data_IF_952475971514
#
_entry.id   IF_952475971514
#
_cell.length_a   1.000
_cell.length_b   1.000
_cell.length_c   1.000
_cell.angle_alpha   90.00
_cell.angle_beta   90.00
_cell.angle_gamma   90.00
#
_symmetry.space_group_name_H-M   'P 1'
#
loop_
_entity.id
_entity.type
_entity.pdbx_description
1 polymer ?
#
# COMPACT_ATOMS: atom_id res chain seq x y z
N UNK A 1 -7.44 22.53 -34.88
CA UNK A 1 -8.38 21.39 -34.44
C UNK A 1 -6.76 21.41 -33.10
N UNK A 2 -7.56 22.70 -32.04
CA UNK A 2 -6.95 22.13 -31.14
C UNK A 2 -7.77 21.83 -30.13
N UNK A 3 -7.72 20.21 -29.49
CA UNK A 3 -8.59 19.35 -28.72
C UNK A 3 -7.41 19.36 -27.48
N UNK A 4 -7.16 20.54 -26.89
CA UNK A 4 -6.02 21.04 -25.37
C UNK A 4 -7.51 20.59 -24.18
N UNK A 5 -8.10 20.00 -23.89
CA UNK A 5 -9.62 19.79 -22.59
C UNK A 5 -8.84 18.64 -22.19
N UNK A 6 -7.81 18.19 -22.18
CA UNK A 6 -7.41 16.70 -21.27
C UNK A 6 -5.99 17.44 -20.34
N UNK A 7 -6.25 17.50 -18.75
CA UNK A 7 -5.91 18.10 -17.89
C UNK A 7 -5.02 17.17 -17.15
N UNK A 8 -4.33 17.08 -16.18
CA UNK A 8 -3.52 16.55 -14.81
C UNK A 8 -4.61 16.05 -14.14
N UNK A 9 -5.99 16.58 -13.96
CA UNK A 9 -6.86 16.45 -13.32
C UNK A 9 -7.74 14.75 -14.06
N UNK A 10 -7.92 14.96 -15.40
CA UNK A 10 -8.28 13.79 -15.99
C UNK A 10 -7.33 12.72 -16.09
N UNK A 11 -6.01 12.67 -16.21
CA UNK A 11 -5.63 11.73 -15.85
C UNK A 11 -5.15 11.22 -13.90
N UNK A 12 -5.65 11.59 -13.65
CA UNK A 12 -5.93 10.86 -12.11
C UNK A 12 -7.13 10.33 -11.92
N UNK A 13 -8.26 11.17 -12.51
CA UNK A 13 -9.59 10.25 -12.69
C UNK A 13 -9.35 8.95 -13.38
N UNK A 14 -8.59 9.10 -14.32
CA UNK A 14 -8.55 7.57 -15.18
C UNK A 14 -7.99 7.00 -14.63
N UNK A 15 -6.54 7.14 -13.74
CA UNK A 15 -5.87 5.92 -12.60
C UNK A 15 -7.04 5.49 -11.62
N UNK A 16 -7.91 6.75 -10.97
CA UNK A 16 -8.75 6.03 -9.96
C UNK A 16 -9.56 5.15 -10.16
N UNK A 17 -10.18 5.49 -11.31
CA UNK A 17 -11.19 4.70 -11.99
C UNK A 17 -10.59 3.17 -12.57
N UNK A 18 -9.21 3.45 -13.08
CA UNK A 18 -8.92 1.94 -13.62
C UNK A 18 -8.13 1.11 -12.35
N UNK A 19 -7.88 1.70 -11.40
CA UNK A 19 -7.48 1.36 -10.55
C UNK A 19 -8.54 0.23 -9.58
N UNK A 20 -9.87 0.94 -9.50
CA UNK A 20 -11.26 -0.03 -8.94
C UNK A 20 -11.47 -1.43 -10.00
N UNK A 21 -11.49 -0.57 -11.14
CA UNK A 21 -11.19 -2.44 -12.71
C UNK A 21 -10.39 -3.18 -12.61
N UNK A 22 -8.92 -2.81 -12.01
CA UNK A 22 -8.28 -3.49 -11.90
C UNK A 22 -7.81 -4.44 -10.84
N UNK A 23 -8.48 -3.98 -9.16
CA UNK A 23 -8.02 -4.36 -8.32
C UNK A 23 -9.56 -5.69 -8.12
N UNK A 24 -10.79 -4.79 -8.44
CA UNK A 24 -12.06 -6.03 -9.46
C UNK A 24 -11.08 -7.37 -10.15
N UNK A 25 -11.02 -7.25 -11.29
CA UNK A 25 -10.47 -8.03 -12.37
C UNK A 25 -9.16 -8.71 -12.73
N UNK A 26 -8.59 -7.84 -11.56
CA UNK A 26 -7.02 -8.18 -11.84
C UNK A 26 -6.53 -7.66 -13.22
N UNK A 27 -5.28 -6.99 -13.66
CA UNK A 27 -4.39 -7.22 -14.83
C UNK A 27 -5.54 -7.68 -16.24
N UNK A 28 -5.48 -9.21 -16.08
CA UNK A 28 -5.50 -9.86 -17.30
C UNK A 28 -7.21 -9.97 -17.68
N UNK A 29 -8.17 -10.02 -16.45
CA UNK A 29 -9.51 -9.64 -16.62
C UNK A 29 -9.86 -7.86 -17.13
N UNK A 30 -9.60 -7.07 -16.40
CA UNK A 30 -9.79 -5.63 -16.61
C UNK A 30 -9.92 -5.37 -17.94
N UNK A 31 -10.87 -4.43 -18.81
CA UNK A 31 -10.76 -4.17 -19.78
C UNK A 31 -10.86 -2.90 -20.17
N UNK A 32 -9.62 -2.28 -21.22
CA UNK A 32 -10.04 -0.71 -21.63
C UNK A 32 -10.83 -0.20 -21.52
N UNK A 33 -11.62 -1.12 -22.61
CA UNK A 33 -13.14 -0.50 -23.09
C UNK A 33 -14.08 -0.04 -22.49
N UNK A 34 -13.84 -0.88 -21.04
CA UNK A 34 -15.23 -0.94 -19.90
C UNK A 34 -14.25 0.23 -19.03
N UNK A 35 -13.27 0.76 -18.73
CA UNK A 35 -12.69 1.61 -18.09
C UNK A 35 -13.15 2.74 -19.05
N UNK A 36 -13.14 3.02 -20.44
CA UNK A 36 -12.68 3.79 -21.17
C UNK A 36 -14.41 4.30 -20.88
N UNK A 37 -15.64 3.32 -20.70
CA UNK A 37 -16.97 3.82 -20.36
C UNK A 37 -17.26 4.43 -18.97
N UNK A 38 -16.49 4.24 -18.40
CA UNK A 38 -16.69 4.36 -16.74
C UNK A 38 -16.41 5.35 -16.80
N UNK A 39 -14.78 6.20 -17.38
CA UNK A 39 -14.16 7.73 -17.32
C UNK A 39 -14.99 8.33 -18.39
N UNK A 40 -15.25 9.37 -17.78
CA UNK A 40 -15.70 10.21 -19.28
C UNK A 40 -15.14 10.61 -20.35
N UNK A 41 -13.84 9.73 -20.90
CA UNK A 41 -13.16 10.17 -21.53
C UNK A 41 -13.30 8.47 -23.07
N UNK A 42 -12.27 8.88 -23.77
CA UNK A 42 -12.35 7.78 -25.06
C UNK A 42 -11.24 6.69 -24.84
N UNK A 43 -10.92 5.39 -24.95
CA UNK A 43 -10.13 4.50 -25.14
C UNK A 43 -8.89 4.91 -26.07
N UNK A 44 -9.00 6.11 -26.62
CA UNK A 44 -7.86 6.29 -27.71
C UNK A 44 -7.62 7.27 -26.85
N UNK A 45 -7.79 8.29 -25.67
CA UNK A 45 -7.00 9.58 -25.30
C UNK A 45 -6.84 7.98 -23.79
N UNK A 46 -7.16 7.18 -23.41
CA UNK A 46 -6.13 6.48 -22.52
C UNK A 46 -5.10 6.12 -23.17
N UNK A 47 -4.96 5.68 -24.29
CA UNK A 47 -4.20 5.04 -24.78
C UNK A 47 -2.74 6.00 -25.36
N UNK A 48 -3.19 7.19 -25.75
CA UNK A 48 -2.40 8.55 -25.80
C UNK A 48 -1.85 8.95 -24.36
N UNK A 49 -2.32 8.76 -23.31
CA UNK A 49 -1.88 9.09 -22.06
C UNK A 49 -0.91 7.90 -21.50
N UNK A 50 -1.08 6.82 -21.80
CA UNK A 50 -0.65 5.64 -20.84
C UNK A 50 -0.07 4.55 -21.49
N UNK A 51 0.05 4.87 -23.39
CA UNK A 51 0.66 3.66 -24.34
C UNK A 51 -0.29 2.89 -24.50
N UNK A 52 -0.11 2.22 -23.39
CA UNK A 52 -0.58 0.52 -23.50
C UNK A 52 -1.77 0.04 -22.18
N UNK A 53 -2.10 -1.26 -21.91
CA UNK A 53 -2.71 -1.43 -20.89
C UNK A 53 -1.42 -1.91 -19.88
N UNK A 54 -0.83 -2.34 -20.11
CA UNK A 54 0.61 -2.39 -18.94
C UNK A 54 0.69 -1.12 -18.67
N UNK A 55 1.01 0.06 -19.39
CA UNK A 55 1.50 1.78 -19.09
C UNK A 55 0.53 1.99 -17.95
N UNK A 56 -0.75 1.88 -18.50
CA UNK A 56 -1.93 2.21 -17.65
C UNK A 56 -1.94 1.62 -16.07
N UNK A 57 -2.04 0.14 -16.38
CA UNK A 57 -1.68 -0.77 -15.27
C UNK A 57 -0.15 -0.63 -14.27
N UNK A 58 0.85 0.09 -15.07
CA UNK A 58 1.88 0.38 -14.22
C UNK A 58 1.59 1.71 -13.59
N UNK A 59 0.85 2.76 -13.97
CA UNK A 59 0.63 4.04 -13.44
C UNK A 59 -0.26 4.24 -12.15
N UNK A 60 -1.37 3.11 -12.37
CA UNK A 60 -2.05 2.69 -11.31
C UNK A 60 -1.38 2.00 -9.81
N UNK A 61 -0.26 1.11 -10.14
CA UNK A 61 0.35 0.34 -9.04
C UNK A 61 1.24 1.52 -8.58
N UNK A 62 1.99 2.36 -9.55
CA UNK A 62 2.44 3.67 -9.19
C UNK A 62 2.26 4.85 -8.12
N UNK A 63 0.61 5.02 -8.41
CA UNK A 63 -0.29 5.69 -7.61
C UNK A 63 -0.67 4.55 -5.91
N UNK A 64 -0.72 3.65 -6.28
CA UNK A 64 -1.33 2.87 -4.98
C UNK A 64 0.05 2.75 -4.29
N UNK A 65 1.26 2.60 -4.43
CA UNK A 65 2.47 2.41 -3.76
C UNK A 65 2.51 3.95 -3.34
N UNK A 66 2.26 4.90 -4.29
CA UNK A 66 2.35 6.24 -3.86
C UNK A 66 2.18 6.70 -3.10
N UNK A 67 0.44 6.44 -2.33
CA UNK A 67 -0.53 7.02 -1.92
C UNK A 67 0.02 6.42 0.04
N UNK A 68 0.48 5.45 0.02
CA UNK A 68 0.66 4.77 1.36
C UNK A 68 2.01 5.44 1.77
N UNK A 69 2.87 5.57 0.68
CA UNK A 69 4.55 6.49 1.17
C UNK A 69 3.76 7.61 1.63
N UNK A 70 3.40 8.14 0.43
CA UNK A 70 2.94 9.52 0.97
C UNK A 70 2.50 10.01 2.29
N UNK A 71 1.45 9.10 3.02
CA UNK A 71 1.00 8.32 3.98
C UNK A 71 1.89 8.35 4.98
N UNK A 72 2.77 7.47 4.76
CA UNK A 72 3.71 7.30 6.09
C UNK A 72 4.97 8.88 6.07
N UNK A 73 5.10 9.41 5.17
CA UNK A 73 6.02 10.65 5.57
C UNK A 73 5.20 12.22 5.96
N UNK A 74 4.05 11.92 5.98
CA UNK A 74 2.81 13.18 6.79
C UNK A 74 2.83 12.80 7.79
N UNK A 75 2.97 11.07 8.34
CA UNK A 75 2.91 11.14 9.95
C UNK A 75 3.84 11.69 10.53
N UNK A 76 4.89 12.79 10.72
CA UNK A 76 5.99 13.42 11.20
C UNK A 76 6.35 12.47 12.32
N UNK A 77 6.83 11.17 11.88
CA UNK A 77 7.48 10.05 12.48
C UNK A 77 8.81 10.60 13.39
N UNK A 78 9.69 11.83 12.88
CA UNK A 78 10.90 12.19 12.63
C UNK A 78 10.79 12.39 14.64
N UNK A 79 9.57 13.52 15.00
CA UNK A 79 9.43 14.61 16.05
C UNK A 79 8.81 13.67 17.03
N UNK A 80 8.08 12.23 16.77
CA UNK A 80 8.10 11.46 17.64
C UNK A 80 9.39 10.56 18.70
N UNK A 81 9.15 10.06 19.95
CA UNK A 81 9.90 8.90 20.60
C UNK A 81 9.84 7.98 19.58
N UNK A 82 11.01 6.95 19.74
CA UNK A 82 11.28 5.93 18.85
C UNK A 82 9.77 4.77 18.90
N UNK A 83 9.54 4.78 20.39
CA UNK A 83 8.15 3.90 20.38
C UNK A 83 7.13 4.53 19.74
N UNK A 84 6.47 5.48 20.25
CA UNK A 84 5.66 6.20 19.44
C UNK A 84 5.83 6.28 18.13
N UNK A 85 6.55 6.78 17.09
CA UNK A 85 6.85 6.33 16.08
C UNK A 85 6.38 5.02 15.32
N UNK A 86 7.21 3.93 16.15
CA UNK A 86 7.08 3.01 15.96
C UNK A 86 5.50 2.58 15.69
N UNK A 87 4.86 2.96 16.96
CA UNK A 87 3.58 2.42 17.41
C UNK A 87 2.48 3.21 16.03
N UNK A 88 2.67 4.24 15.72
CA UNK A 88 2.18 5.28 14.75
C UNK A 88 1.98 5.06 13.22
N UNK A 89 3.45 4.49 13.08
CA UNK A 89 4.22 3.90 11.52
C UNK A 89 2.94 2.59 11.68
N UNK A 90 3.12 1.97 12.36
CA UNK A 90 2.34 0.53 12.48
C UNK A 90 0.98 0.53 12.17
N UNK A 91 0.22 1.37 12.87
CA UNK A 91 -1.07 1.30 13.19
C UNK A 91 -1.69 2.47 11.88
N UNK A 92 -0.93 3.11 11.27
CA UNK A 92 -0.80 3.70 10.16
C UNK A 92 -1.14 2.99 9.04
N UNK A 93 0.38 2.08 9.00
CA UNK A 93 0.17 1.10 7.42
C UNK A 93 -1.12 -0.08 7.97
N UNK A 94 -1.41 0.07 9.27
CA UNK A 94 -2.39 -0.84 8.90
C UNK A 94 -3.98 -0.45 8.14
N UNK A 95 -4.14 1.06 9.14
CA UNK A 95 -5.40 1.32 8.92
C UNK A 95 -5.24 2.33 7.21
N UNK A 96 -4.07 2.05 6.34
CA UNK A 96 -4.04 2.50 5.78
C UNK A 96 -4.51 1.29 4.67
N UNK A 97 -3.58 0.04 4.86
CA UNK A 97 -4.53 -1.51 4.00
C UNK A 97 -5.82 -1.45 3.99
N UNK A 98 -6.31 -0.87 5.20
CA UNK A 98 -7.74 -1.53 5.63
C UNK A 98 -8.95 -0.08 4.10
N UNK A 99 -8.51 0.81 4.66
CA UNK A 99 -9.20 2.06 4.31
C UNK A 99 -8.92 1.91 2.73
N UNK A 100 -8.20 0.77 2.16
CA UNK A 100 -7.71 0.87 0.64
C UNK A 100 -7.18 -0.62 0.39
N UNK A 101 -8.28 -1.61 0.43
CA UNK A 101 -8.24 -2.83 -0.21
C UNK A 101 -7.79 -3.31 -1.71
N UNK A 102 -7.99 -1.94 -2.47
CA UNK A 102 -7.38 -2.43 -3.76
C UNK A 102 -5.82 -2.53 -4.25
N UNK A 103 -5.09 -1.62 -2.88
CA UNK A 103 -3.33 -1.60 -3.32
C UNK A 103 -3.26 -3.41 -2.55
N UNK A 104 -3.93 -3.82 -1.68
CA UNK A 104 -3.69 -4.97 -1.46
C UNK A 104 -3.66 -6.05 -2.51
N UNK A 105 -5.12 -5.90 -3.12
CA UNK A 105 -5.67 -6.67 -4.43
C UNK A 105 -4.62 -6.73 -5.63
N UNK A 106 -4.28 -5.34 -5.82
CA UNK A 106 -3.22 -5.19 -6.87
C UNK A 106 -1.93 -5.92 -6.40
N UNK A 107 -1.27 -5.77 -5.42
CA UNK A 107 -0.34 -6.28 -4.76
C UNK A 107 -0.44 -7.94 -5.12
N UNK A 108 -1.38 -8.69 -4.73
CA UNK A 108 -1.86 -9.91 -4.84
C UNK A 108 -1.54 -10.34 -6.37
N UNK A 109 -2.62 -9.44 -7.22
CA UNK A 109 -2.48 -10.06 -8.81
C UNK A 109 -1.29 -9.94 -9.23
N UNK A 110 0.04 -8.66 -8.74
CA UNK A 110 0.79 -8.84 -9.15
C UNK A 110 1.98 -10.29 -8.78
N UNK A 111 1.60 -10.78 -6.72
CA UNK A 111 2.09 -11.68 -7.08
C UNK A 111 1.95 -12.86 -7.37
N UNK A 112 0.78 -13.37 -7.96
CA UNK A 112 -0.13 -14.39 -8.45
C UNK A 112 0.48 -14.79 -9.87
N UNK A 113 0.88 -13.55 -10.57
CA UNK A 113 1.67 -13.45 -11.98
C UNK A 113 2.90 -13.70 -11.65
N UNK A 114 4.09 -13.69 -10.60
CA UNK A 114 5.49 -13.35 -10.69
C UNK A 114 6.09 -11.95 -10.47
N UNK A 115 5.49 -10.94 -10.27
CA UNK A 115 5.55 -9.77 -10.58
C UNK A 115 5.89 -9.14 -12.07
N UNK A 116 5.39 -9.26 -12.88
CA UNK A 116 5.71 -9.17 -14.18
C UNK A 116 5.59 -7.05 -14.58
N UNK A 117 5.16 -6.19 -13.47
CA UNK A 117 4.95 -4.89 -13.87
C UNK A 117 5.94 -3.96 -12.33
N UNK A 118 6.17 -4.66 -11.42
CA UNK A 118 6.61 -4.25 -10.41
C UNK A 118 7.96 -3.95 -10.36
N UNK A 119 9.16 -4.16 -11.27
CA UNK A 119 10.36 -3.63 -11.16
C UNK A 119 10.60 -2.26 -12.27
N UNK A 120 9.80 -1.82 -12.43
CA UNK A 120 9.50 -0.31 -13.51
C UNK A 120 8.87 0.28 -12.55
N UNK A 121 7.77 0.08 -11.10
CA UNK A 121 7.16 0.52 -10.02
C UNK A 121 8.18 0.99 -9.12
N UNK A 122 8.90 -0.18 -8.90
CA UNK A 122 9.81 -0.06 -7.46
C UNK A 122 11.37 0.41 -7.53
N UNK A 123 12.23 0.73 -8.49
CA UNK A 123 12.77 1.44 -8.91
C UNK A 123 12.97 3.20 -8.12
N UNK A 124 11.87 3.68 -8.15
CA UNK A 124 11.78 5.22 -7.99
C UNK A 124 10.81 5.40 -6.64
N UNK A 125 10.93 4.25 -5.54
CA UNK A 125 10.35 4.10 -4.48
C UNK A 125 10.35 3.55 -3.51
N UNK A 126 11.92 2.72 -3.72
CA UNK A 126 12.36 1.86 -2.38
C UNK A 126 13.92 2.73 -1.48
N UNK A 127 13.89 4.13 -2.35
CA UNK A 127 14.61 5.19 -1.91
C UNK A 127 14.44 5.82 -0.58
N UNK A 128 13.67 6.10 -0.05
CA UNK A 128 12.94 6.36 1.07
C UNK A 128 12.36 5.94 2.13
N UNK A 129 11.85 4.71 1.70
CA UNK A 129 11.05 4.18 2.59
C UNK A 129 12.45 2.79 3.84
N UNK A 130 13.31 2.61 3.28
CA UNK A 130 14.12 1.83 3.81
C UNK A 130 15.26 2.56 4.78
N UNK A 131 15.49 3.71 4.59
CA UNK A 131 16.40 4.70 5.02
C UNK A 131 15.37 5.32 6.23
N UNK A 132 14.41 5.40 6.42
CA UNK A 132 13.40 6.09 7.27
C UNK A 132 13.28 4.82 8.47
N UNK A 133 12.86 3.60 7.79
CA UNK A 133 13.18 2.84 9.06
C UNK A 133 14.12 2.57 9.86
N UNK A 134 15.61 2.58 9.09
CA UNK A 134 16.52 2.08 9.33
C UNK A 134 16.78 3.54 9.99
N UNK A 135 16.58 4.41 10.43
CA UNK A 135 16.80 5.92 11.18
C UNK A 135 15.90 5.65 12.12
N UNK A 136 14.49 5.45 12.54
CA UNK A 136 13.98 4.80 13.51
C UNK A 136 14.35 3.92 14.18
N UNK A 137 15.26 2.82 13.85
CA UNK A 137 15.62 1.68 14.43
C UNK A 137 17.04 2.34 15.11
N UNK A 138 17.58 3.27 14.51
CA UNK A 138 18.83 3.62 14.84
C UNK A 138 18.76 4.71 15.98
N UNK A 139 17.64 5.30 16.02
CA UNK A 139 17.15 6.57 17.26
C UNK A 139 16.73 5.42 18.01
N UNK A 140 16.02 4.58 18.09
CA UNK A 140 15.72 3.65 19.24
C UNK A 140 16.65 2.85 19.85
N UNK A 141 17.78 2.27 19.25
CA UNK A 141 18.50 1.96 19.98
C UNK A 141 19.60 2.91 20.10
N UNK A 142 19.52 3.67 20.16
CA UNK A 142 20.61 5.08 20.64
C UNK A 142 19.88 5.16 21.92
N UNK A 143 18.72 5.27 22.18
CA UNK A 143 18.09 5.60 23.31
C UNK A 143 17.78 4.49 24.02
N UNK A 144 17.76 3.67 23.80
CA UNK A 144 17.69 1.95 24.12
C UNK A 144 16.55 1.50 24.12
N UNK A 145 15.14 2.10 24.06
CA UNK A 145 14.10 1.98 23.97
C UNK A 145 13.87 0.42 22.95
N UNK A 146 14.69 0.78 22.00
CA UNK A 146 14.95 -0.53 21.08
C UNK A 146 16.41 -2.18 21.21
N UNK A 147 15.73 -2.88 21.16
CA UNK A 147 16.73 -4.23 20.88
C UNK A 147 17.89 -3.67 19.36
N UNK A 148 19.14 -4.08 20.09
CA UNK A 148 19.94 -4.25 18.69
C UNK A 148 20.21 -5.88 17.75
N UNK A 149 20.17 -5.63 16.03
CA UNK A 149 20.26 -6.29 15.52
C UNK A 149 18.58 -6.67 14.67
N UNK A 150 18.08 -5.36 15.01
CA UNK A 150 16.80 -4.93 14.00
C UNK A 150 16.71 -4.90 12.61
N UNK A 151 16.77 -5.59 11.65
CA UNK A 151 17.13 -5.76 10.27
C UNK A 151 15.98 -4.75 9.69
N UNK A 152 16.03 -3.30 9.15
CA UNK A 152 14.56 -2.36 8.55
C UNK A 152 14.17 -3.07 7.36
N UNK A 153 14.36 -4.31 6.66
CA UNK A 153 13.48 -4.88 6.03
C UNK A 153 12.65 -5.89 6.52
N UNK A 154 13.61 -6.80 7.38
CA UNK A 154 12.31 -7.85 8.55
C UNK A 154 11.63 -7.07 8.67
N UNK A 155 11.65 -5.62 10.16
CA UNK A 155 10.78 -4.63 10.70
C UNK A 155 9.24 -4.14 9.22
N UNK A 156 9.93 -3.98 8.36
CA UNK A 156 9.08 -3.56 7.23
C UNK A 156 8.24 -4.52 6.82
N UNK A 157 8.75 -5.65 6.99
CA UNK A 157 7.78 -6.83 6.34
C UNK A 157 7.00 -7.48 7.34
N UNK A 158 7.32 -7.64 8.72
CA UNK A 158 6.73 -7.74 9.56
C UNK A 158 5.33 -6.78 9.72
N UNK A 159 5.63 -6.07 9.60
CA UNK A 159 4.39 -4.33 9.50
C UNK A 159 3.58 -5.16 8.91
N UNK A 160 4.19 -5.17 7.45
CA UNK A 160 3.06 -5.04 6.17
C UNK A 160 2.26 -6.63 6.01
N UNK A 161 3.48 -7.71 6.48
CA UNK A 161 2.63 -9.07 6.75
C UNK A 161 1.08 -8.80 7.49
N UNK A 162 1.47 -8.08 9.04
CA UNK A 162 0.28 -8.11 9.66
C UNK A 162 -0.88 -7.62 9.30
N UNK A 163 -0.72 -6.17 8.61
CA UNK A 163 -1.75 -5.56 7.68
C UNK A 163 -2.24 -5.84 7.05
N UNK A 164 -1.63 -6.53 6.12
CA UNK A 164 -1.68 -7.19 4.74
C UNK A 164 -2.63 -8.77 4.60
N UNK A 165 -2.12 -9.57 5.41
CA UNK A 165 -3.00 -10.72 5.66
C UNK A 165 -4.57 -10.43 6.10
N UNK A 166 -4.64 -9.69 6.68
CA UNK A 166 -6.25 -8.87 7.26
C UNK A 166 -6.91 -8.78 6.41
N UNK A 167 -6.42 -8.12 5.18
CA UNK A 167 -7.30 -7.53 4.01
C UNK A 167 -7.13 -8.75 3.08
N UNK A 168 -5.91 -9.46 2.67
CA UNK A 168 -6.24 -10.28 1.83
C UNK A 168 -6.65 -11.64 1.63
N UNK A 169 -6.85 -11.86 3.06
CA UNK A 169 -7.46 -13.33 3.50
C UNK A 169 -8.92 -13.07 4.17
N UNK A 170 -9.34 -11.88 4.16
CA UNK A 170 -10.93 -11.16 4.72
C UNK A 170 -11.90 -12.31 4.17
N UNK A 171 -11.95 -12.94 2.94
CA UNK A 171 -12.89 -13.67 2.42
C UNK A 171 -12.90 -15.22 3.23
N UNK A 172 -11.75 -15.67 3.30
CA UNK A 172 -11.43 -17.33 3.49
C UNK A 172 -11.52 -17.29 5.32
N UNK A 173 -10.64 -16.42 5.45
CA UNK A 173 -10.73 -16.32 6.83
C UNK A 173 -12.05 -16.10 7.38
N UNK A 174 -12.87 -15.54 7.12
CA UNK A 174 -13.64 -15.03 7.55
C UNK A 174 -14.81 -16.30 7.52
N UNK A 175 -14.78 -16.83 6.11
CA UNK A 175 -15.54 -18.08 6.37
C UNK A 175 -15.69 -19.29 6.83
N UNK A 176 -14.32 -19.35 8.04
CA UNK A 176 -13.63 -21.07 8.03
C UNK A 176 -14.19 -20.14 10.13
N UNK A 177 -14.05 -18.76 10.26
CA UNK A 177 -13.70 -18.91 11.38
C UNK A 177 -14.88 -17.80 11.48
N UNK A 178 -16.32 -17.52 10.64
CA UNK A 178 -16.87 -16.76 11.28
C UNK A 178 -16.74 -15.12 12.13
N UNK A 179 -15.69 -14.51 11.14
CA UNK A 179 -14.96 -13.17 11.94
C UNK A 179 -15.31 -12.39 10.59
N UNK A 180 -16.14 -11.23 10.67
CA UNK A 180 -16.51 -10.35 9.88
C UNK A 180 -15.10 -9.25 9.65
N UNK A 181 -13.85 -8.86 8.98
CA UNK A 181 -12.73 -9.01 8.90
C UNK A 181 -13.31 -7.68 8.20
N UNK A 182 -14.13 -7.33 7.70
CA UNK A 182 -14.50 -5.79 6.42
C UNK A 182 -14.97 -4.56 8.05
N UNK A 183 -15.24 -5.05 9.48
CA UNK A 183 -15.69 -4.17 10.35
C UNK A 183 -15.04 -3.28 10.84
N UNK A 184 -14.92 -1.88 11.38
CA UNK A 184 -14.26 -1.50 12.08
C UNK A 184 -13.45 -1.65 13.00
N UNK A 185 -14.66 -2.50 14.11
CA UNK A 185 -14.47 -3.00 15.21
C UNK A 185 -13.47 -4.46 15.35
N UNK A 186 -13.63 -5.03 14.21
CA UNK A 186 -12.23 -6.10 13.80
C UNK A 186 -11.06 -5.52 13.68
N UNK A 187 -10.95 -4.83 12.43
CA UNK A 187 -9.91 -3.35 12.15
C UNK A 187 -8.96 -3.35 13.32
N UNK A 188 -9.49 -2.47 14.08
CA UNK A 188 -9.19 -1.82 15.56
C UNK A 188 -8.53 -2.63 16.33
N UNK A 189 -9.55 -3.64 16.52
CA UNK A 189 -8.83 -4.83 17.68
C UNK A 189 -7.49 -5.41 16.80
N UNK A 190 -7.81 -5.71 15.63
CA UNK A 190 -6.37 -6.15 14.89
C UNK A 190 -5.04 -5.10 14.66
N UNK A 191 -5.51 -3.97 14.56
CA UNK A 191 -3.96 -2.96 14.37
C UNK A 191 -3.73 -2.53 16.04
N UNK A 192 -4.30 -2.91 16.82
CA UNK A 192 -3.96 -3.32 18.32
C UNK A 192 -3.00 -4.11 18.88
N UNK A 193 -3.56 -5.28 18.35
CA UNK A 193 -2.34 -6.14 18.44
C UNK A 193 -1.56 -6.23 17.71
N UNK A 194 -1.67 -6.00 16.30
CA UNK A 194 -0.03 -5.70 15.82
C UNK A 194 0.31 -4.42 16.00
N UNK A 195 0.47 -3.46 16.34
CA UNK A 195 1.07 -2.58 16.93
C UNK A 195 1.93 -3.14 18.36
N UNK A 196 0.99 -4.26 19.26
CA UNK A 196 1.40 -5.12 20.42
C UNK A 196 2.58 -5.60 20.04
N UNK A 197 2.22 -6.99 18.94
CA UNK A 197 3.35 -8.02 18.45
C UNK A 197 4.80 -6.72 17.75
N UNK A 198 4.35 -5.93 17.32
CA UNK A 198 5.49 -5.08 16.54
C UNK A 198 6.50 -4.09 17.71
N UNK A 199 5.65 -3.81 18.60
CA UNK A 199 6.60 -3.50 19.96
C UNK A 199 7.25 -4.00 20.63
N UNK A 200 6.41 -5.53 20.84
CA UNK A 200 7.58 -6.58 21.61
C UNK A 200 8.55 -6.73 20.52
N UNK A 201 8.02 -7.01 19.60
CA UNK A 201 9.28 -7.50 18.23
C UNK A 201 10.61 -6.87 18.70
N UNK A 202 10.68 -5.44 18.64
CA UNK A 202 11.36 -3.83 18.51
C UNK A 202 11.82 -3.40 20.20
N UNK A 203 11.22 -4.12 20.67
CA UNK A 203 11.56 -3.74 22.58
C UNK A 203 12.79 -4.38 22.67
N UNK A 204 13.77 -3.73 23.69
CA UNK A 204 14.67 -3.80 24.91
C UNK A 204 14.18 -4.66 25.94
N UNK A 205 14.40 -6.15 25.71
CA UNK A 205 14.32 -7.04 27.16
C UNK A 205 14.57 -6.60 28.30
N UNK A 206 13.81 -6.43 29.26
CA UNK A 206 14.67 -6.27 31.12
C UNK A 206 15.42 -7.13 30.67
#
# INVERSE_FOLDING_TARGET
>A
MQDTGFTERNRREIIAIATAHFADKGFAGARVDEIAAATATSKRMIYYHFGSKEGLYRAVLTEAYRGIRSAELEAGLDDMSPLAALDRLTALTFDYHFHHPELVRLVMDENMRHGPHIASVVEARNELVLPKTAALIARGVADGSFRSGIDPIDLHMTISALAFYFISNRYTFGAIFDVDMASETAAARRREQAVAIVRAYCQRNP
#
